data_IF_041142791384
#
_entry.id   IF_041142791384
#
_cell.length_a   1.000
_cell.length_b   1.000
_cell.length_c   1.000
_cell.angle_alpha   90.00
_cell.angle_beta   90.00
_cell.angle_gamma   90.00
#
_symmetry.space_group_name_H-M   'P 1'
#
loop_
_entity.id
_entity.type
_entity.pdbx_description
1 polymer ?
#
# COMPACT_ATOMS: atom_id res chain seq x y z
N UNK A 1 39.64 6.31 -32.99
CA UNK A 1 40.21 5.89 -32.02
C UNK A 1 39.80 6.90 -30.87
N UNK A 2 38.77 6.62 -30.01
CA UNK A 2 38.56 7.38 -28.36
C UNK A 2 38.12 6.11 -27.75
N UNK A 3 38.79 6.29 -26.97
CA UNK A 3 39.16 5.05 -25.55
C UNK A 3 37.38 5.19 -24.84
N UNK A 4 36.99 3.65 -24.77
CA UNK A 4 36.00 3.03 -24.14
C UNK A 4 36.77 2.96 -22.78
N UNK A 5 36.51 4.22 -21.86
CA UNK A 5 37.11 3.73 -20.69
C UNK A 5 36.19 4.27 -19.09
N UNK A 6 35.12 5.07 -19.44
CA UNK A 6 34.12 5.61 -18.59
C UNK A 6 33.27 4.89 -17.88
N UNK A 7 32.67 3.30 -18.17
CA UNK A 7 31.75 2.68 -17.37
C UNK A 7 32.00 1.80 -16.02
N UNK A 8 33.54 1.87 -15.97
CA UNK A 8 34.06 1.44 -14.76
C UNK A 8 34.10 2.38 -13.73
N UNK A 9 34.60 3.22 -13.91
CA UNK A 9 34.25 4.24 -12.33
C UNK A 9 33.52 4.30 -11.66
N UNK A 10 31.87 4.73 -12.34
CA UNK A 10 30.74 4.52 -11.60
C UNK A 10 30.09 3.50 -11.04
N UNK A 11 30.83 2.05 -10.89
CA UNK A 11 30.69 0.80 -11.03
C UNK A 11 31.26 0.45 -9.31
N UNK A 12 32.50 1.49 -9.47
CA UNK A 12 33.24 0.95 -7.79
C UNK A 12 32.86 1.99 -6.85
N UNK A 13 32.30 3.35 -7.25
CA UNK A 13 31.64 4.16 -5.83
C UNK A 13 30.52 3.62 -5.28
N UNK A 14 29.83 2.75 -5.50
CA UNK A 14 29.15 2.20 -4.53
C UNK A 14 29.39 0.87 -3.48
N UNK A 15 30.72 0.11 -3.23
CA UNK A 15 31.14 -0.62 -2.66
C UNK A 15 32.59 -0.18 -1.61
N UNK A 16 32.55 0.84 -0.77
CA UNK A 16 33.01 0.89 0.23
C UNK A 16 32.41 1.99 1.37
N UNK A 17 31.27 1.11 2.19
CA UNK A 17 30.74 1.52 3.38
C UNK A 17 31.58 0.14 4.32
N UNK A 18 32.91 0.51 4.19
CA UNK A 18 32.91 -0.08 5.80
C UNK A 18 32.42 0.24 6.69
N UNK A 19 31.50 -0.94 7.41
CA UNK A 19 31.27 -0.92 8.82
C UNK A 19 32.13 -0.78 9.64
N UNK A 20 32.25 0.19 10.48
CA UNK A 20 33.12 0.84 11.19
C UNK A 20 32.40 0.43 12.32
N UNK A 21 32.78 -0.88 13.47
CA UNK A 21 32.07 -0.90 14.45
C UNK A 21 32.30 0.10 15.48
N UNK A 22 30.97 1.24 15.14
CA UNK A 22 31.39 2.45 16.08
C UNK A 22 30.80 1.38 17.78
N UNK A 23 31.25 1.99 18.53
CA UNK A 23 30.82 1.07 20.00
C UNK A 23 29.44 2.12 19.99
N UNK A 24 28.48 1.28 19.70
CA UNK A 24 27.01 1.62 20.00
C UNK A 24 27.12 2.21 21.32
N UNK A 25 26.37 3.25 21.67
CA UNK A 25 25.75 3.49 22.87
C UNK A 25 24.67 2.76 23.00
N UNK A 26 24.48 2.43 24.19
CA UNK A 26 23.92 1.05 24.86
C UNK A 26 22.13 1.51 25.06
N UNK A 27 22.16 2.98 24.78
CA UNK A 27 20.96 3.76 24.64
C UNK A 27 20.27 4.51 23.20
N UNK A 28 21.05 4.16 22.17
CA UNK A 28 20.87 4.36 21.02
C UNK A 28 20.75 3.56 19.82
N UNK A 29 20.17 2.35 20.22
CA UNK A 29 20.01 1.34 19.04
C UNK A 29 18.58 1.37 18.67
N UNK A 30 18.39 1.17 17.22
CA UNK A 30 17.10 1.19 16.61
C UNK A 30 16.04 0.18 17.48
N UNK A 31 14.50 0.67 17.34
CA UNK A 31 13.81 -0.24 17.88
C UNK A 31 13.64 -1.01 16.78
N UNK A 32 13.12 -2.21 17.15
CA UNK A 32 12.34 -3.41 16.44
C UNK A 32 11.51 -3.68 16.48
N UNK A 33 10.37 -3.86 15.40
CA UNK A 33 9.41 -5.13 15.57
C UNK A 33 9.72 -6.14 16.16
N UNK A 34 9.07 -6.79 17.02
CA UNK A 34 9.12 -8.14 17.76
C UNK A 34 8.11 -8.92 17.23
N UNK A 35 8.00 -10.10 17.42
CA UNK A 35 6.80 -11.32 17.38
C UNK A 35 6.82 -11.83 18.58
N UNK A 36 6.14 -11.96 19.51
CA UNK A 36 5.83 -12.48 20.34
C UNK A 36 4.83 -13.79 20.23
N UNK A 37 5.60 -14.63 20.31
CA UNK A 37 4.74 -16.20 20.49
C UNK A 37 4.32 -16.21 21.71
N UNK A 38 3.21 -17.45 22.03
CA UNK A 38 2.55 -17.73 23.28
C UNK A 38 2.20 -18.84 23.36
N UNK A 39 2.47 -19.87 24.45
CA UNK A 39 1.89 -20.89 24.54
C UNK A 39 0.73 -20.80 25.80
N UNK A 40 -0.15 -21.92 25.80
CA UNK A 40 -1.10 -21.83 26.82
C UNK A 40 -1.29 -23.11 27.45
N UNK A 41 -0.60 -23.56 28.35
CA UNK A 41 -0.54 -25.26 29.04
C UNK A 41 -0.01 -26.38 27.74
N UNK A 42 1.27 -25.68 27.37
CA UNK A 42 1.94 -26.55 26.25
C UNK A 42 1.75 -25.94 25.22
N UNK A 43 -0.12 -25.45 24.65
CA UNK A 43 0.01 -25.24 23.19
C UNK A 43 0.20 -24.05 22.38
N UNK A 44 0.63 -24.08 21.54
CA UNK A 44 0.86 -22.52 20.99
C UNK A 44 -0.49 -21.91 20.28
N UNK A 45 -0.32 -20.59 20.87
CA UNK A 45 -1.90 -20.24 20.77
C UNK A 45 -1.60 -19.25 19.98
N UNK A 46 -1.29 -17.28 19.96
CA UNK A 46 -1.87 -16.20 19.39
C UNK A 46 -0.30 -16.16 19.30
N UNK A 47 -0.35 -15.35 17.75
CA UNK A 47 1.14 -14.55 17.84
C UNK A 47 0.73 -13.00 18.34
N UNK A 48 1.63 -12.31 18.78
CA UNK A 48 1.40 -10.91 19.22
C UNK A 48 2.40 -10.36 19.21
N UNK A 49 2.36 -8.38 18.55
CA UNK A 49 3.05 -8.26 17.71
C UNK A 49 3.76 -7.01 19.11
N UNK A 50 4.74 -6.63 19.20
CA UNK A 50 5.68 -5.71 20.01
C UNK A 50 6.70 -4.97 19.39
N UNK A 51 7.51 -4.42 20.46
CA UNK A 51 8.36 -3.69 19.87
C UNK A 51 9.68 -3.50 20.90
N UNK A 52 11.03 -3.65 20.71
CA UNK A 52 12.15 -3.55 21.05
C UNK A 52 12.26 -2.32 21.69
N UNK A 53 13.12 -2.07 23.07
CA UNK A 53 13.25 -1.12 23.52
C UNK A 53 14.86 -0.45 22.85
N UNK A 54 15.02 0.64 22.55
CA UNK A 54 16.36 1.40 22.07
C UNK A 54 17.73 0.89 23.38
N UNK A 55 17.57 -0.01 23.83
CA UNK A 55 18.29 -0.58 24.69
C UNK A 55 17.82 -2.32 25.50
N UNK A 56 19.15 -2.44 26.40
CA UNK A 56 19.09 -3.64 26.79
C UNK A 56 19.69 -4.75 25.64
N UNK A 57 19.65 -5.97 25.89
CA UNK A 57 19.98 -7.06 24.78
C UNK A 57 19.05 -6.97 23.49
N UNK A 58 20.07 -7.62 22.25
CA UNK A 58 19.58 -8.16 21.02
C UNK A 58 18.40 -8.98 21.15
N UNK A 59 17.40 -9.13 20.39
CA UNK A 59 16.35 -10.86 20.29
C UNK A 59 17.00 -10.98 19.02
N UNK A 60 16.62 -12.36 18.86
CA UNK A 60 17.04 -13.39 18.14
C UNK A 60 16.49 -13.49 16.94
N UNK A 61 17.03 -13.49 15.74
CA UNK A 61 16.12 -13.43 14.59
C UNK A 61 14.94 -14.56 14.87
N UNK A 62 14.87 -15.66 14.68
CA UNK A 62 14.69 -17.22 15.13
C UNK A 62 13.77 -17.48 16.28
N UNK A 63 12.38 -17.78 16.07
CA UNK A 63 12.14 -18.42 17.40
C UNK A 63 12.56 -19.53 17.45
N UNK A 64 13.34 -20.41 17.26
CA UNK A 64 14.07 -21.96 17.28
C UNK A 64 15.40 -21.54 17.81
N UNK A 65 16.10 -20.09 18.31
CA UNK A 65 16.94 -19.76 18.59
C UNK A 65 16.80 -19.50 20.38
N UNK A 66 15.85 -19.60 20.83
CA UNK A 66 14.89 -19.05 22.25
C UNK A 66 14.46 -20.13 22.68
N UNK A 67 14.87 -20.13 24.25
CA UNK A 67 13.59 -20.90 25.03
C UNK A 67 12.25 -20.06 25.34
N UNK A 68 11.30 -20.87 25.65
CA UNK A 68 10.02 -20.31 26.02
C UNK A 68 10.29 -19.95 27.56
N UNK A 69 9.86 -18.84 28.05
CA UNK A 69 9.73 -18.04 29.03
C UNK A 69 8.59 -17.98 29.69
N UNK A 70 8.61 -18.73 30.96
CA UNK A 70 7.06 -18.44 32.04
C UNK A 70 6.18 -17.15 31.86
N UNK A 71 5.62 -16.15 31.60
CA UNK A 71 5.31 -15.17 31.65
C UNK A 71 4.50 -14.71 33.04
N UNK A 72 4.62 -14.11 34.11
CA UNK A 72 4.80 -13.40 35.03
C UNK A 72 4.71 -12.08 35.37
N UNK A 73 3.31 -11.88 35.92
CA UNK A 73 3.09 -10.07 36.69
C UNK A 73 4.18 -10.32 37.60
N UNK A 74 4.88 -9.01 37.68
CA UNK A 74 5.52 -7.99 38.79
C UNK A 74 4.47 -8.08 39.72
N UNK A 75 5.04 -7.66 41.06
CA UNK A 75 4.29 -7.17 41.89
C UNK A 75 5.45 -6.48 42.80
N UNK A 76 5.10 -4.98 42.80
CA UNK A 76 4.21 -4.16 42.03
C UNK A 76 4.33 -4.24 40.36
N UNK A 77 3.09 -4.46 40.16
CA UNK A 77 2.95 -4.79 38.14
C UNK A 77 3.55 -3.25 37.77
N UNK A 78 3.87 -2.42 38.18
CA UNK A 78 4.73 -1.11 37.95
C UNK A 78 6.08 -1.53 37.35
N UNK A 79 6.42 -2.15 38.42
CA UNK A 79 7.96 -2.81 37.92
C UNK A 79 8.90 -1.30 38.49
N UNK A 80 8.74 -0.64 39.72
CA UNK A 80 9.53 0.48 39.62
C UNK A 80 9.95 -0.02 41.30
N UNK A 81 9.52 -0.90 41.97
CA UNK A 81 10.68 -1.19 43.09
C UNK A 81 10.56 -2.80 43.03
N UNK A 82 11.76 -3.63 44.16
CA UNK A 82 11.86 -4.64 44.30
C UNK A 82 10.97 -5.57 44.06
N UNK A 83 10.29 -7.02 43.33
CA UNK A 83 9.05 -7.76 42.93
C UNK A 83 9.16 -8.20 43.92
N UNK A 84 8.24 -8.63 45.05
CA UNK A 84 7.08 -9.78 46.04
C UNK A 84 7.23 -10.93 45.33
N UNK A 85 6.94 -10.87 43.88
CA UNK A 85 7.03 -12.29 43.27
C UNK A 85 8.25 -12.61 42.49
N UNK A 86 8.86 -14.25 42.46
CA UNK A 86 9.95 -14.31 41.80
C UNK A 86 9.98 -14.56 40.75
N UNK A 87 10.96 -13.64 39.80
CA UNK A 87 11.01 -13.20 38.48
C UNK A 87 12.25 -14.18 37.59
N UNK A 88 12.68 -15.03 38.39
CA UNK A 88 13.83 -15.73 38.07
C UNK A 88 13.69 -16.43 36.73
N UNK A 89 14.21 -16.62 35.89
CA UNK A 89 14.13 -16.94 34.67
C UNK A 89 13.19 -17.00 33.59
N UNK A 90 12.24 -16.03 34.14
CA UNK A 90 11.09 -15.77 33.82
C UNK A 90 10.75 -14.63 32.86
N UNK A 91 9.76 -14.34 32.04
CA UNK A 91 9.09 -12.99 31.41
C UNK A 91 8.68 -11.87 31.94
N UNK A 92 8.88 -11.33 32.91
CA UNK A 92 8.64 -10.23 33.71
C UNK A 92 7.65 -9.26 33.14
N UNK A 93 6.45 -8.98 33.28
CA UNK A 93 5.30 -8.34 32.51
C UNK A 93 5.16 -7.23 33.71
N UNK A 94 5.51 -5.93 32.77
CA UNK A 94 5.67 -4.62 34.02
C UNK A 94 4.44 -3.93 32.88
N UNK A 95 3.78 -2.97 33.69
CA UNK A 95 2.55 -1.82 33.15
C UNK A 95 3.54 -0.83 33.29
N UNK A 96 3.31 0.36 32.17
CA UNK A 96 3.36 1.45 31.96
C UNK A 96 3.06 2.23 32.84
N UNK A 97 3.85 3.32 33.47
CA UNK A 97 3.74 4.69 34.15
C UNK A 97 4.40 4.70 35.39
N UNK A 98 4.45 5.47 36.59
CA UNK A 98 5.48 6.04 37.75
C UNK A 98 6.94 5.82 37.41
N UNK A 99 7.86 5.47 36.88
CA UNK A 99 8.99 5.05 36.70
C UNK A 99 9.31 5.32 35.09
N UNK A 100 10.69 5.41 34.89
CA UNK A 100 11.06 5.17 33.70
C UNK A 100 11.15 3.80 32.98
N UNK A 101 11.35 3.55 31.82
CA UNK A 101 11.78 2.19 30.98
C UNK A 101 12.63 1.64 31.49
N UNK A 102 13.81 2.27 31.67
CA UNK A 102 15.26 1.92 31.71
C UNK A 102 14.92 1.48 33.34
N UNK A 103 14.66 2.06 34.02
CA UNK A 103 14.69 1.58 35.76
C UNK A 103 13.73 0.87 35.70
N UNK A 104 12.74 0.19 35.28
CA UNK A 104 11.53 -1.01 35.24
C UNK A 104 12.63 -2.00 34.67
N UNK A 105 13.24 -2.20 33.90
CA UNK A 105 14.44 -3.01 33.23
C UNK A 105 15.49 -3.32 34.04
N UNK A 106 15.78 -2.70 34.81
CA UNK A 106 17.03 -2.55 35.93
C UNK A 106 16.42 -3.57 36.75
N UNK A 107 15.34 -2.98 37.43
CA UNK A 107 14.41 -3.78 38.45
C UNK A 107 14.15 -4.93 38.14
N UNK A 108 13.91 -5.29 37.30
CA UNK A 108 13.47 -6.95 36.54
C UNK A 108 14.34 -8.19 36.44
N UNK A 109 15.48 -6.86 36.48
CA UNK A 109 16.56 -7.97 36.15
C UNK A 109 17.33 -8.23 37.31
N UNK A 110 17.29 -7.60 38.38
CA UNK A 110 17.83 -7.64 39.50
C UNK A 110 16.89 -8.54 40.21
N UNK A 111 15.56 -8.60 39.57
CA UNK A 111 14.88 -9.58 40.37
C UNK A 111 15.34 -10.77 39.51
N UNK A 112 16.19 -11.07 38.80
CA UNK A 112 16.30 -12.45 37.68
C UNK A 112 15.44 -12.46 36.59
N UNK A 113 14.79 -11.44 36.33
CA UNK A 113 14.00 -12.18 34.91
C UNK A 113 14.66 -11.91 33.93
N UNK A 114 14.51 -12.87 32.47
CA UNK A 114 15.08 -13.40 31.22
C UNK A 114 14.76 -12.47 30.31
N UNK A 115 13.70 -11.44 30.86
CA UNK A 115 12.98 -10.45 29.61
C UNK A 115 11.77 -9.96 30.36
N UNK A 116 11.99 -8.84 29.68
CA UNK A 116 10.95 -7.68 30.36
C UNK A 116 10.17 -7.06 29.23
N UNK A 117 8.91 -7.37 29.65
CA UNK A 117 7.79 -7.02 28.69
C UNK A 117 6.80 -5.79 29.50
N UNK A 118 7.00 -4.77 28.48
CA UNK A 118 6.11 -3.33 29.00
C UNK A 118 4.78 -3.30 28.27
N UNK A 119 3.61 -3.40 28.92
CA UNK A 119 2.49 -3.25 29.00
C UNK A 119 2.28 -1.67 28.65
N UNK A 120 1.66 -1.19 27.43
CA UNK A 120 1.39 0.28 26.89
C UNK A 120 0.04 0.40 27.62
N UNK A 121 -0.52 1.40 28.20
CA UNK A 121 -1.98 2.31 28.49
C UNK A 121 -2.64 2.18 27.41
N UNK A 122 -2.23 1.95 26.30
CA UNK A 122 -2.47 2.52 24.97
C UNK A 122 -2.90 1.20 24.13
N UNK A 123 -3.45 0.95 22.80
CA UNK A 123 -3.71 -0.11 21.93
C UNK A 123 -2.34 0.26 20.98
N UNK A 124 -1.47 1.26 21.08
CA UNK A 124 -0.21 1.46 20.15
C UNK A 124 1.20 0.98 20.64
N UNK A 125 1.73 1.16 19.53
CA UNK A 125 3.32 0.66 19.88
C UNK A 125 4.04 1.65 19.58
N UNK A 126 4.94 2.27 20.21
CA UNK A 126 5.78 3.33 20.45
C UNK A 126 7.18 3.12 20.92
N UNK A 127 8.38 3.72 20.66
CA UNK A 127 9.45 3.67 21.00
C UNK A 127 10.07 3.86 23.01
N UNK A 128 10.77 3.01 23.19
CA UNK A 128 11.14 3.22 24.14
C UNK A 128 11.99 3.24 24.00
N UNK A 129 12.63 4.73 24.87
CA UNK A 129 14.51 5.28 24.97
C UNK A 129 14.48 5.11 26.37
N UNK A 130 16.24 5.31 26.48
CA UNK A 130 16.50 6.00 28.02
C UNK A 130 16.11 6.66 28.61
N UNK A 131 16.37 7.03 29.68
CA UNK A 131 16.25 8.15 30.61
C UNK A 131 17.89 8.77 29.99
N UNK A 132 17.80 9.84 29.97
CA UNK A 132 18.54 11.11 29.50
C UNK A 132 20.22 10.60 30.44
N UNK A 133 20.45 10.52 31.47
CA UNK A 133 21.55 10.37 32.28
C UNK A 133 22.03 9.42 33.66
N UNK A 134 21.45 7.66 32.93
CA UNK A 134 22.42 6.95 33.20
C UNK A 134 22.99 6.00 31.43
N UNK A 135 23.80 5.72 32.01
CA UNK A 135 24.48 4.37 31.41
C UNK A 135 23.81 3.53 31.60
N UNK A 136 22.95 2.50 31.77
CA UNK A 136 22.22 1.62 32.52
C UNK A 136 22.73 -0.07 31.67
N UNK A 137 23.58 -0.51 32.35
CA UNK A 137 23.73 -1.96 31.84
C UNK A 137 22.70 -3.06 31.98
N UNK A 138 21.57 -3.26 30.65
CA UNK A 138 20.85 -3.68 30.92
C UNK A 138 21.02 -4.94 29.90
N UNK A 139 20.96 -6.34 30.56
CA UNK A 139 21.45 -7.38 29.44
C UNK A 139 20.62 -7.93 28.83
N UNK A 140 19.29 -7.62 29.68
CA UNK A 140 18.18 -8.84 29.11
C UNK A 140 17.47 -8.30 28.50
N UNK A 141 16.82 -8.93 26.84
CA UNK A 141 15.65 -8.20 26.58
C UNK A 141 14.30 -7.51 26.85
N UNK A 142 14.39 -5.86 26.41
CA UNK A 142 13.22 -5.90 26.67
C UNK A 142 12.12 -4.75 25.72
N UNK A 143 11.12 -5.44 25.54
CA UNK A 143 9.62 -5.79 24.38
C UNK A 143 8.78 -4.47 24.89
N UNK A 144 8.02 -4.10 24.14
CA UNK A 144 6.93 -3.04 24.57
C UNK A 144 5.94 -3.21 23.88
N UNK A 145 4.67 -3.99 24.26
CA UNK A 145 3.28 -4.67 23.92
C UNK A 145 2.23 -3.35 23.94
N UNK A 146 1.16 -3.62 23.11
CA UNK A 146 -0.40 -3.19 23.55
C UNK A 146 -0.92 -3.65 24.51
N UNK A 147 -1.82 -2.57 25.05
CA UNK A 147 -2.92 -2.98 26.23
C UNK A 147 -3.71 -4.16 25.70
N UNK A 148 -4.43 -4.67 24.95
CA UNK A 148 -5.25 -5.36 24.56
C UNK A 148 -4.60 -6.68 24.72
N UNK A 149 -3.20 -6.76 24.48
CA UNK A 149 -2.13 -8.49 24.72
C UNK A 149 -1.62 -8.40 26.50
N UNK A 150 -1.26 -7.07 27.21
CA UNK A 150 -1.66 -7.32 28.31
C UNK A 150 -2.47 -7.65 29.05
N UNK A 151 -3.91 -6.89 28.69
CA UNK A 151 -5.11 -7.66 29.64
C UNK A 151 -5.69 -9.17 28.89
N UNK A 152 -5.34 -9.75 27.96
CA UNK A 152 -5.25 -10.85 27.59
C UNK A 152 -4.40 -12.21 28.13
N UNK A 153 -3.31 -11.59 28.40
CA UNK A 153 -2.03 -12.37 29.19
C UNK A 153 -2.64 -12.48 30.63
N UNK A 154 -3.24 -11.01 31.16
CA UNK A 154 -3.59 -11.09 32.77
C UNK A 154 -4.77 -11.79 32.73
N UNK A 155 -5.68 -12.15 31.65
CA UNK A 155 -7.13 -12.77 31.92
C UNK A 155 -6.26 -14.48 31.97
N UNK A 156 -5.54 -14.77 30.98
CA UNK A 156 -5.25 -15.81 31.21
C UNK A 156 -4.84 -16.57 32.24
N UNK A 157 -3.69 -15.90 33.16
CA UNK A 157 -2.61 -15.98 33.95
C UNK A 157 -4.02 -16.01 35.71
N UNK A 158 -4.52 -15.12 35.50
CA UNK A 158 -5.80 -14.75 36.38
C UNK A 158 -6.78 -15.84 36.36
N UNK A 159 -6.72 -16.61 35.61
CA UNK A 159 -7.39 -18.22 35.49
C UNK A 159 -6.36 -19.54 35.39
N UNK A 160 -5.25 -19.12 36.00
CA UNK A 160 -4.53 -20.01 36.16
C UNK A 160 -3.65 -20.90 35.39
N UNK A 161 -4.01 -20.56 34.49
CA UNK A 161 -3.16 -21.50 32.89
C UNK A 161 -1.82 -20.89 32.99
N UNK A 162 -1.10 -22.02 32.84
CA UNK A 162 0.52 -21.21 32.57
C UNK A 162 0.19 -21.00 30.97
N UNK A 163 1.23 -19.90 31.35
CA UNK A 163 1.71 -18.67 29.98
C UNK A 163 3.20 -19.24 29.73
N UNK A 164 3.38 -19.23 28.59
CA UNK A 164 4.79 -19.25 28.32
C UNK A 164 4.80 -18.04 26.89
N UNK A 165 5.93 -17.45 26.85
CA UNK A 165 5.68 -16.24 26.03
C UNK A 165 7.40 -16.50 25.27
N UNK A 166 7.78 -16.07 23.98
CA UNK A 166 9.31 -15.87 23.44
C UNK A 166 9.13 -14.82 22.44
N UNK A 167 9.52 -14.01 23.05
CA UNK A 167 10.53 -12.61 22.00
C UNK A 167 10.95 -13.06 20.91
N UNK A 168 10.63 -12.80 19.81
CA UNK A 168 11.68 -12.44 18.69
C UNK A 168 11.61 -11.77 17.28
N UNK A 169 12.75 -11.15 16.81
CA UNK A 169 12.90 -10.15 15.97
C UNK A 169 13.31 -10.30 15.09
N UNK A 170 12.24 -11.04 13.89
CA UNK A 170 12.66 -11.77 12.73
C UNK A 170 12.81 -10.58 11.84
N UNK A 171 14.11 -10.33 10.58
CA UNK A 171 14.33 -10.14 9.59
C UNK A 171 13.70 -9.45 8.46
N UNK A 172 13.11 -8.07 8.54
CA UNK A 172 12.34 -7.90 7.29
C UNK A 172 13.35 -8.99 5.83
N UNK A 173 12.95 -9.35 5.19
CA UNK A 173 13.33 -9.73 3.70
C UNK A 173 13.89 -8.91 2.46
N UNK A 174 14.98 -8.09 1.96
CA UNK A 174 15.54 -6.75 1.24
C UNK A 174 14.21 -6.94 0.06
N UNK A 175 14.25 -8.23 -0.76
CA UNK A 175 13.39 -7.98 -1.46
C UNK A 175 12.11 -9.24 -1.40
N UNK A 176 10.83 -8.40 -1.25
CA UNK A 176 9.84 -9.50 -1.64
C UNK A 176 9.22 -9.80 -2.73
N UNK A 177 9.43 -10.94 -3.12
CA UNK A 177 8.62 -11.22 -4.43
C UNK A 177 7.52 -10.60 -5.02
N UNK A 178 6.33 -9.46 -3.76
CA UNK A 178 5.37 -8.80 -3.74
C UNK A 178 5.18 -7.58 -4.71
N UNK A 179 6.91 -7.57 -4.65
CA UNK A 179 7.28 -6.14 -5.74
C UNK A 179 7.27 -6.21 -6.87
N UNK A 180 7.76 -7.41 -7.14
CA UNK A 180 8.05 -8.39 -8.51
C UNK A 180 6.56 -8.27 -9.27
N UNK A 181 5.71 -8.96 -8.77
CA UNK A 181 4.28 -9.25 -8.95
C UNK A 181 3.57 -8.05 -9.32
N UNK A 182 3.50 -6.58 -8.36
CA UNK A 182 2.93 -5.26 -8.37
C UNK A 182 3.52 -4.84 -9.69
N UNK A 183 4.50 -5.04 -10.02
CA UNK A 183 5.45 -4.21 -11.32
C UNK A 183 5.00 -5.36 -12.50
N UNK A 184 5.17 -6.59 -12.50
CA UNK A 184 4.17 -7.53 -13.64
C UNK A 184 3.12 -6.47 -14.09
N UNK A 185 2.23 -6.37 -12.82
CA UNK A 185 0.95 -6.13 -12.88
C UNK A 185 0.85 -4.65 -13.40
N UNK A 186 1.40 -3.84 -13.05
CA UNK A 186 1.46 -2.29 -13.49
C UNK A 186 2.26 -2.44 -15.27
N UNK A 187 3.00 -2.95 -15.57
CA UNK A 187 3.51 -3.36 -16.85
C UNK A 187 2.67 -4.28 -17.54
N UNK A 188 1.72 -4.58 -17.06
CA UNK A 188 0.74 -5.54 -17.74
C UNK A 188 -0.18 -4.89 -18.30
N UNK A 189 -0.36 -3.64 -17.33
CA UNK A 189 -1.79 -2.87 -17.40
C UNK A 189 -1.48 -1.93 -18.63
N UNK A 190 -0.35 -1.42 -18.78
CA UNK A 190 0.27 0.01 -19.67
C UNK A 190 -0.09 -1.22 -20.99
N UNK A 191 0.82 -2.41 -21.17
CA UNK A 191 0.81 -2.77 -22.59
C UNK A 191 -0.48 -3.62 -22.75
N UNK A 192 -1.59 -4.09 -21.98
CA UNK A 192 -2.64 -3.95 -22.42
C UNK A 192 -3.43 -3.23 -22.99
N UNK A 193 -3.23 -1.81 -22.29
CA UNK A 193 -4.01 -0.49 -22.79
C UNK A 193 -3.79 -0.19 -24.00
N UNK A 194 -2.16 -0.14 -24.20
CA UNK A 194 -1.45 0.03 -25.73
C UNK A 194 -1.38 -0.81 -27.13
N UNK A 195 -2.00 -1.91 -26.66
CA UNK A 195 -2.50 -3.11 -27.48
C UNK A 195 -3.98 -2.82 -27.83
N UNK A 196 -4.46 -2.44 -26.93
CA UNK A 196 -6.21 -2.00 -27.15
C UNK A 196 -6.11 -1.00 -28.03
N UNK A 197 -5.38 -0.02 -27.66
CA UNK A 197 -5.67 1.26 -28.62
C UNK A 197 -5.31 0.75 -30.22
N UNK A 198 -4.42 0.02 -30.00
CA UNK A 198 -4.17 -0.58 -31.59
C UNK A 198 -5.29 -1.13 -32.49
N UNK A 199 -5.97 -1.71 -31.72
CA UNK A 199 -7.29 -2.59 -31.89
C UNK A 199 -8.11 -1.94 -32.15
N UNK A 200 -8.18 -0.25 -31.68
CA UNK A 200 -10.01 0.45 -31.74
C UNK A 200 -9.23 1.56 -32.85
N UNK A 201 -8.25 1.95 -33.46
CA UNK A 201 -8.03 2.78 -34.20
C UNK A 201 -8.17 2.74 -35.47
N UNK A 202 -8.30 1.21 -36.18
CA UNK A 202 -8.57 0.85 -37.58
C UNK A 202 -10.12 1.64 -37.96
N UNK A 203 -10.89 1.45 -36.95
CA UNK A 203 -12.15 1.59 -37.26
C UNK A 203 -12.89 3.18 -36.80
N UNK A 204 -12.00 3.76 -35.94
CA UNK A 204 -12.08 5.07 -35.92
C UNK A 204 -11.54 5.60 -36.69
N UNK A 205 -10.22 5.80 -38.13
CA UNK A 205 -9.68 5.96 -38.72
C UNK A 205 -10.69 6.40 -40.06
N UNK A 206 -11.35 4.74 -40.30
CA UNK A 206 -12.44 4.52 -41.44
C UNK A 206 -13.52 5.47 -41.11
N UNK A 207 -14.50 5.54 -40.04
CA UNK A 207 -15.05 6.59 -39.59
C UNK A 207 -14.92 8.14 -40.02
N UNK A 208 -13.56 8.41 -39.28
CA UNK A 208 -12.87 9.99 -39.58
C UNK A 208 -12.94 9.58 -41.20
N UNK A 209 -12.12 8.94 -41.71
CA UNK A 209 -12.13 9.17 -43.88
C UNK A 209 -13.39 8.95 -44.10
N UNK A 210 -14.24 8.80 -43.66
CA UNK A 210 -15.94 8.69 -44.46
C UNK A 210 -16.59 9.78 -44.05
N UNK A 211 -16.43 10.56 -42.75
CA UNK A 211 -16.56 12.28 -42.73
C UNK A 211 -15.85 13.17 -43.55
N UNK A 212 -14.34 12.95 -43.81
CA UNK A 212 -13.66 13.61 -44.77
C UNK A 212 -14.16 13.23 -46.01
N UNK A 213 -14.81 12.67 -46.35
CA UNK A 213 -15.32 12.39 -47.68
C UNK A 213 -16.45 13.72 -48.30
N UNK A 214 -16.29 13.91 -49.66
CA UNK A 214 -16.86 15.63 -49.59
C UNK A 214 -18.63 14.46 -50.34
N UNK A 215 -18.97 13.48 -49.81
CA UNK A 215 -20.49 13.10 -50.76
C UNK A 215 -21.38 13.06 -48.60
N UNK A 216 -20.43 13.58 -48.17
CA UNK A 216 -21.58 13.14 -46.56
C UNK A 216 -22.14 14.60 -46.61
N UNK A 217 -22.26 15.68 -47.34
CA UNK A 217 -22.82 16.83 -46.75
C UNK A 217 -24.10 17.04 -46.69
N UNK A 218 -24.92 15.61 -46.92
CA UNK A 218 -26.15 15.90 -47.12
C UNK A 218 -27.36 14.46 -46.47
N UNK A 219 -26.62 14.76 -45.15
CA UNK A 219 -27.49 14.49 -44.00
C UNK A 219 -27.71 14.29 -42.50
N UNK A 220 -28.04 15.58 -42.31
CA UNK A 220 -28.10 16.26 -40.76
C UNK A 220 -29.20 15.03 -40.54
N UNK A 221 -28.94 15.18 -39.01
CA UNK A 221 -29.75 14.89 -37.81
C UNK A 221 -29.38 13.47 -37.25
N UNK A 222 -28.51 12.78 -36.55
CA UNK A 222 -29.12 11.64 -35.87
C UNK A 222 -27.81 11.16 -35.04
N UNK A 223 -27.49 11.42 -33.91
CA UNK A 223 -26.94 10.88 -32.86
C UNK A 223 -25.57 11.16 -32.60
N UNK A 224 -25.11 12.48 -31.70
CA UNK A 224 -23.62 12.62 -30.62
C UNK A 224 -23.18 11.38 -29.79
N UNK A 225 -22.74 9.86 -30.36
CA UNK A 225 -22.23 8.95 -29.51
C UNK A 225 -20.86 9.23 -29.68
N UNK A 226 -20.65 9.97 -29.51
CA UNK A 226 -18.94 10.79 -29.66
C UNK A 226 -18.47 10.53 -28.21
N UNK A 227 -17.74 9.26 -27.88
CA UNK A 227 -16.78 8.84 -26.98
C UNK A 227 -15.92 10.16 -26.74
N UNK A 228 -16.09 10.98 -25.71
CA UNK A 228 -15.88 11.92 -25.09
C UNK A 228 -14.13 12.05 -25.00
N UNK A 229 -13.27 11.93 -25.98
CA UNK A 229 -12.00 12.09 -26.12
C UNK A 229 -10.98 13.73 -25.40
N UNK A 230 -10.43 13.14 -24.34
CA UNK A 230 -10.09 14.54 -23.30
C UNK A 230 -8.74 14.68 -23.79
N UNK A 231 -8.82 15.93 -24.40
CA UNK A 231 -7.28 16.56 -24.84
C UNK A 231 -6.93 16.88 -24.18
N UNK A 232 -5.87 16.82 -23.43
CA UNK A 232 -4.88 17.21 -22.67
C UNK A 232 -3.91 18.50 -22.90
N UNK A 233 -4.76 19.55 -22.55
CA UNK A 233 -3.89 20.71 -23.40
C UNK A 233 -2.35 21.19 -21.88
N UNK A 234 -1.61 21.98 -22.64
CA UNK A 234 -0.56 22.32 -21.34
C UNK A 234 -1.04 22.96 -20.17
N UNK A 235 -2.15 23.83 -20.53
CA UNK A 235 -2.54 24.40 -19.30
C UNK A 235 -3.68 23.27 -18.60
N UNK A 236 -4.13 22.34 -18.80
CA UNK A 236 -4.69 21.55 -18.27
C UNK A 236 -4.44 20.34 -17.39
N UNK A 237 -2.30 20.33 -17.99
CA UNK A 237 -1.58 19.48 -16.90
C UNK A 237 -0.79 20.35 -15.57
N UNK A 238 -0.84 21.84 -15.40
CA UNK A 238 -0.74 22.49 -14.93
C UNK A 238 -1.72 22.44 -13.59
N UNK A 239 -3.47 22.86 -14.25
CA UNK A 239 -4.49 22.66 -13.68
C UNK A 239 -4.97 21.58 -12.93
N UNK A 240 -4.30 20.05 -13.31
CA UNK A 240 -4.22 18.78 -12.56
C UNK A 240 -3.71 18.90 -11.91
N UNK A 241 -2.12 19.29 -11.58
CA UNK A 241 -0.95 19.25 -10.45
C UNK A 241 -1.71 19.98 -9.41
N UNK A 242 -2.10 21.23 -9.67
CA UNK A 242 -2.78 22.03 -8.60
C UNK A 242 -4.11 21.67 -8.02
N UNK A 243 -5.14 20.56 -8.62
CA UNK A 243 -6.26 20.30 -8.37
C UNK A 243 -5.91 18.51 -7.58
N UNK A 244 -4.64 18.19 -8.09
CA UNK A 244 -4.29 16.63 -7.49
C UNK A 244 -3.55 17.06 -5.65
N UNK A 245 -3.06 18.22 -6.29
CA UNK A 245 -1.86 18.78 -4.64
C UNK A 245 -3.16 19.17 -3.82
N UNK A 246 -4.12 19.90 -4.25
CA UNK A 246 -5.57 20.44 -3.25
C UNK A 246 -6.35 19.84 -2.72
N UNK A 247 -6.98 18.40 -3.68
CA UNK A 247 -7.70 17.35 -2.92
C UNK A 247 -6.71 16.27 -2.38
N UNK A 248 -5.07 15.80 -2.68
CA UNK A 248 -4.10 15.19 -1.10
C UNK A 248 -4.25 16.27 -0.10
N UNK A 249 -4.23 17.65 -0.32
CA UNK A 249 -4.57 18.18 1.28
C UNK A 249 -6.04 17.92 1.92
N UNK A 250 -6.97 18.24 1.27
CA UNK A 250 -8.48 17.80 1.94
C UNK A 250 -8.61 16.20 2.43
N UNK A 251 -8.10 15.42 1.63
CA UNK A 251 -7.33 13.99 2.27
C UNK A 251 -7.19 14.13 3.40
N UNK A 252 -5.35 14.62 3.49
CA UNK A 252 -4.64 14.96 4.52
C UNK A 252 -5.43 14.98 6.17
N UNK A 253 -6.56 16.44 6.06
CA UNK A 253 -7.03 17.30 6.64
C UNK A 253 -8.61 16.44 6.96
N UNK A 254 -9.31 16.47 6.18
CA UNK A 254 -10.63 15.80 5.96
C UNK A 254 -11.00 14.16 5.99
N UNK A 255 -9.72 13.57 6.22
CA UNK A 255 -10.37 12.23 6.06
C UNK A 255 -10.67 11.35 6.97
N UNK A 256 -11.47 11.30 6.77
CA UNK A 256 -13.22 10.99 7.90
C UNK A 256 -13.65 9.27 7.36
N UNK A 257 -14.52 8.46 7.89
CA UNK A 257 -14.65 7.52 7.67
C UNK A 257 -15.71 7.61 6.55
N UNK A 258 -16.80 8.34 6.64
CA UNK A 258 -17.57 8.97 5.41
C UNK A 258 -17.18 9.37 3.93
N UNK A 259 -15.74 10.12 4.43
CA UNK A 259 -15.03 10.66 2.90
C UNK A 259 -14.05 9.30 2.17
N UNK A 260 -14.05 8.42 2.92
CA UNK A 260 -13.60 7.07 2.46
C UNK A 260 -14.85 6.49 1.50
N UNK A 261 -16.03 6.46 2.26
CA UNK A 261 -17.32 5.76 1.72
C UNK A 261 -17.21 7.03 0.18
N UNK A 262 -17.39 8.03 0.34
CA UNK A 262 -17.29 8.86 -1.34
C UNK A 262 -16.55 8.05 -2.47
N UNK A 263 -14.88 7.82 -1.75
CA UNK A 263 -13.84 7.48 -2.78
C UNK A 263 -13.96 6.19 -3.27
N UNK A 264 -14.75 5.33 -1.99
CA UNK A 264 -15.08 3.52 -2.58
C UNK A 264 -16.38 3.99 -3.82
N UNK A 265 -17.46 4.81 -3.43
CA UNK A 265 -18.15 4.75 -4.31
C UNK A 265 -18.31 5.40 -6.00
N UNK A 266 -16.67 6.28 -5.88
CA UNK A 266 -16.46 6.94 -6.73
C UNK A 266 -15.62 5.76 -7.89
N UNK A 267 -14.41 5.19 -6.95
CA UNK A 267 -14.05 4.23 -7.52
C UNK A 267 -14.67 2.83 -7.70
N UNK A 268 -15.92 2.43 -7.15
CA UNK A 268 -16.65 1.60 -7.80
C UNK A 268 -17.48 2.01 -9.31
N UNK A 269 -18.50 3.39 -9.27
CA UNK A 269 -18.23 3.70 -10.74
C UNK A 269 -17.39 3.76 -11.63
N UNK A 270 -16.20 4.15 -11.42
CA UNK A 270 -15.47 3.84 -12.33
C UNK A 270 -14.78 2.80 -12.83
N UNK A 271 -14.49 2.03 -11.91
CA UNK A 271 -14.42 0.52 -11.79
C UNK A 271 -15.74 -0.49 -12.93
N UNK A 272 -16.73 -0.04 -12.41
CA UNK A 272 -17.93 -0.66 -13.22
C UNK A 272 -17.61 -0.55 -14.86
N UNK A 273 -17.68 0.94 -15.25
CA UNK A 273 -17.46 1.40 -16.35
C UNK A 273 -15.95 0.81 -16.87
N UNK A 274 -14.85 0.75 -16.42
CA UNK A 274 -14.01 0.49 -16.63
C UNK A 274 -13.89 -1.04 -17.71
N UNK A 275 -14.45 -2.05 -16.19
CA UNK A 275 -14.71 -3.67 -16.06
C UNK A 275 -15.78 -4.02 -17.55
N UNK A 276 -16.88 -2.97 -17.83
CA UNK A 276 -17.86 -3.13 -18.54
C UNK A 276 -16.96 -2.72 -19.92
N UNK A 277 -16.58 -1.89 -20.48
CA UNK A 277 -15.91 -1.78 -21.31
C UNK A 277 -14.67 -2.75 -21.75
N UNK A 278 -14.17 -3.31 -20.86
CA UNK A 278 -12.87 -3.85 -21.31
C UNK A 278 -13.82 -5.32 -21.84
N UNK A 279 -15.32 -5.70 -21.10
CA UNK A 279 -15.61 -7.22 -21.46
C UNK A 279 -16.10 -7.02 -22.89
N UNK A 280 -17.23 -5.71 -22.62
CA UNK A 280 -17.67 -5.47 -23.90
C UNK A 280 -16.63 -5.58 -25.57
N UNK A 281 -16.02 -4.93 -25.18
CA UNK A 281 -15.02 -4.96 -26.23
C UNK A 281 -14.26 -6.04 -26.79
N UNK A 282 -13.33 -6.80 -26.19
CA UNK A 282 -13.45 -8.02 -25.80
C UNK A 282 -14.19 -9.52 -26.94
N UNK A 283 -15.37 -9.08 -25.91
CA UNK A 283 -16.34 -10.22 -26.12
C UNK A 283 -17.08 -9.47 -28.04
N UNK A 284 -17.24 -8.54 -27.80
CA UNK A 284 -17.59 -8.43 -29.58
C UNK A 284 -16.61 -8.66 -30.52
N UNK A 285 -15.73 -8.51 -30.26
CA UNK A 285 -14.13 -9.04 -31.18
C UNK A 285 -14.04 -10.27 -31.24
N UNK A 286 -14.18 -11.35 -30.35
CA UNK A 286 -14.59 -12.59 -30.35
C UNK A 286 -15.59 -13.28 -31.16
N UNK A 287 -17.00 -12.93 -30.97
CA UNK A 287 -17.90 -13.08 -30.85
C UNK A 287 -18.78 -12.14 -31.86
N UNK A 288 -18.82 -11.38 -33.38
CA UNK A 288 -19.63 -10.22 -33.69
C UNK A 288 -20.85 -10.51 -33.54
N UNK A 289 -21.64 -12.32 -33.64
CA UNK A 289 -22.62 -12.18 -33.55
C UNK A 289 -23.43 -12.12 -32.32
N UNK A 290 -22.77 -12.22 -31.14
CA UNK A 290 -23.42 -11.72 -29.78
C UNK A 290 -24.02 -10.53 -29.76
N UNK A 291 -23.50 -9.19 -30.37
CA UNK A 291 -24.00 -8.13 -30.73
C UNK A 291 -25.33 -7.96 -31.72
N UNK A 292 -25.75 -8.58 -32.37
CA UNK A 292 -26.86 -8.77 -33.49
C UNK A 292 -28.37 -8.73 -32.35
N UNK A 293 -28.31 -9.13 -30.61
CA UNK A 293 -29.83 -9.35 -30.78
C UNK A 293 -29.73 -8.08 -29.52
N UNK A 294 -30.61 -6.69 -30.13
CA UNK A 294 -30.97 -5.61 -29.66
C UNK A 294 -31.87 -5.66 -28.44
N UNK A 295 -32.07 -5.07 -27.40
CA UNK A 295 -33.43 -4.73 -27.01
C UNK A 295 -33.58 -3.38 -26.78
N UNK A 296 -34.94 -3.02 -27.04
CA UNK A 296 -35.29 -1.71 -27.02
C UNK A 296 -35.90 -1.13 -25.71
N UNK A 297 -34.80 -0.35 -24.72
CA UNK A 297 -35.20 0.15 -23.65
C UNK A 297 -36.03 1.12 -23.78
N UNK A 298 -36.79 1.76 -22.41
CA UNK A 298 -37.85 2.48 -23.01
C UNK A 298 -37.13 3.90 -22.19
N UNK A 299 -35.73 4.00 -22.19
CA UNK A 299 -34.87 5.12 -21.84
C UNK A 299 -33.38 4.80 -21.82
N UNK A 300 -33.10 4.12 -22.87
CA UNK A 300 -31.85 3.88 -23.16
C UNK A 300 -31.31 3.73 -24.31
N UNK A 301 -32.50 3.29 -25.06
CA UNK A 301 -32.59 3.30 -26.76
C UNK A 301 -32.52 1.58 -26.96
N UNK A 302 -31.48 1.34 -28.16
CA UNK A 302 -31.48 0.43 -28.26
C UNK A 302 -29.97 -0.17 -27.82
N UNK A 303 -30.18 -1.76 -27.00
CA UNK A 303 -29.07 -1.95 -26.34
C UNK A 303 -29.00 -3.23 -26.49
N UNK A 304 -27.72 -3.80 -26.84
CA UNK A 304 -27.37 -4.89 -26.61
C UNK A 304 -27.76 -5.86 -25.62
N UNK A 305 -28.07 -7.20 -25.68
CA UNK A 305 -28.38 -7.85 -24.36
C UNK A 305 -26.91 -8.18 -24.09
N UNK A 306 -26.12 -8.31 -24.81
CA UNK A 306 -24.28 -8.84 -24.24
C UNK A 306 -23.91 -7.79 -23.45
N UNK A 307 -23.82 -6.28 -23.97
CA UNK A 307 -23.62 -4.84 -23.07
C UNK A 307 -24.49 -4.74 -21.49
N UNK A 308 -25.83 -5.33 -21.61
CA UNK A 308 -26.68 -5.47 -20.50
C UNK A 308 -26.62 -6.56 -19.20
N UNK A 309 -26.18 -7.69 -19.84
CA UNK A 309 -25.53 -8.71 -18.74
C UNK A 309 -23.87 -8.50 -18.16
N UNK A 310 -23.61 -7.97 -18.80
CA UNK A 310 -22.05 -7.80 -18.81
C UNK A 310 -21.87 -6.34 -17.82
N UNK A 311 -23.26 -5.40 -17.99
CA UNK A 311 -22.99 -4.56 -16.92
C UNK A 311 -23.35 -4.70 -15.64
N UNK A 312 -24.92 -6.12 -15.61
CA UNK A 312 -25.41 -6.48 -14.32
C UNK A 312 -24.09 -7.21 -13.77
N UNK A 313 -23.00 -7.63 -14.36
CA UNK A 313 -22.60 -8.86 -13.76
C UNK A 313 -20.74 -7.95 -13.35
N UNK A 314 -20.88 -6.56 -13.87
CA UNK A 314 -20.09 -5.70 -13.20
C UNK A 314 -19.90 -4.96 -11.88
N UNK A 315 -21.57 -5.09 -12.04
CA UNK A 315 -22.33 -4.35 -10.76
C UNK A 315 -22.63 -5.07 -10.07
N UNK A 316 -22.66 -6.16 -9.91
CA UNK A 316 -22.47 -7.03 -9.17
C UNK A 316 -21.20 -7.84 -8.27
N UNK A 317 -19.89 -7.58 -9.29
CA UNK A 317 -18.52 -7.70 -8.84
C UNK A 317 -18.20 -6.21 -7.99
N UNK A 318 -18.73 -5.31 -8.36
CA UNK A 318 -18.56 -4.10 -7.27
C UNK A 318 -18.57 -4.33 -6.01
N UNK A 319 -20.39 -4.52 -6.16
CA UNK A 319 -21.18 -4.90 -5.01
C UNK A 319 -20.38 -5.63 -4.03
N UNK A 320 -19.97 -7.17 -4.44
CA UNK A 320 -19.76 -8.29 -3.72
C UNK A 320 -18.22 -7.66 -3.16
N UNK A 321 -16.79 -6.87 -3.96
CA UNK A 321 -16.19 -6.31 -3.84
C UNK A 321 -16.12 -5.25 -2.16
N UNK A 322 -17.08 -4.09 -2.19
CA UNK A 322 -17.26 -3.35 -1.18
C UNK A 322 -18.12 -4.57 -0.48
N UNK A 323 -19.16 -5.56 -0.33
CA UNK A 323 -19.04 -6.16 0.80
C UNK A 323 -18.14 -6.83 1.78
N UNK A 324 -16.87 -7.43 0.74
CA UNK A 324 -16.07 -8.11 1.45
C UNK A 324 -14.29 -7.47 1.61
N UNK A 325 -14.36 -6.22 1.55
CA UNK A 325 -13.64 -5.21 1.52
C UNK A 325 -12.27 -5.19 2.48
N UNK A 326 -13.01 -5.86 3.63
CA UNK A 326 -12.07 -6.14 5.07
C UNK A 326 -11.50 -7.32 4.92
N UNK A 327 -11.82 -8.55 4.05
CA UNK A 327 -10.92 -9.69 3.87
C UNK A 327 -9.90 -9.78 3.11
N UNK A 328 -9.26 -10.81 3.78
CA UNK A 328 -7.97 -11.13 3.37
C UNK A 328 -7.62 -10.88 1.50
N UNK A 329 -8.67 -11.82 1.08
CA UNK A 329 -8.86 -11.63 -0.34
C UNK A 329 -9.02 -10.32 -1.17
N UNK A 330 -9.64 -9.44 -0.41
CA UNK A 330 -10.42 -7.77 -1.25
C UNK A 330 -9.42 -7.19 -1.65
N UNK A 331 -8.13 -7.84 -1.72
CA UNK A 331 -7.01 -7.01 -2.75
C UNK A 331 -7.07 -7.66 -4.78
N UNK A 332 -7.94 -9.10 -4.59
CA UNK A 332 -7.69 -8.90 -5.90
C UNK A 332 -9.01 -8.25 -6.75
N UNK A 333 -9.95 -8.27 -6.11
CA UNK A 333 -11.20 -7.70 -6.39
C UNK A 333 -10.83 -5.93 -6.96
N UNK A 334 -10.04 -5.49 -5.75
CA UNK A 334 -9.74 -3.92 -6.26
C UNK A 334 -8.89 -3.74 -7.03
N UNK A 335 -8.19 -4.84 -7.35
CA UNK A 335 -6.78 -4.58 -8.52
C UNK A 335 -7.46 -5.10 -9.84
N UNK A 336 -8.30 -5.72 -9.77
CA UNK A 336 -9.15 -6.00 -11.09
C UNK A 336 -10.42 -4.98 -11.52
N UNK A 337 -10.73 -4.48 -10.53
CA UNK A 337 -10.95 -3.12 -11.06
C UNK A 337 -10.58 -2.15 -11.24
N UNK A 338 -9.20 -1.99 -10.70
CA UNK A 338 -8.60 -0.30 -10.78
C UNK A 338 -7.66 -1.04 -12.18
N UNK A 339 -7.59 -2.11 -12.79
CA UNK A 339 -7.24 -2.08 -13.75
C UNK A 339 -7.59 -2.03 -14.80
N UNK A 340 -8.85 -1.92 -14.75
CA UNK A 340 -9.82 -2.10 -16.04
C UNK A 340 -10.21 -0.41 -15.76
N UNK A 341 -10.56 0.10 -14.60
CA UNK A 341 -10.17 1.63 -14.80
C UNK A 341 -9.05 2.24 -15.56
N UNK A 342 -8.11 2.07 -15.25
CA UNK A 342 -6.68 2.46 -15.53
C UNK A 342 -6.66 1.92 -17.25
N UNK A 343 -6.56 0.65 -17.59
CA UNK A 343 -7.09 0.51 -19.30
C UNK A 343 -7.70 1.73 -19.56
N UNK A 344 -9.21 1.84 -19.61
CA UNK A 344 -10.44 3.23 -19.92
C UNK A 344 -9.81 4.45 -19.80
N UNK A 345 -8.97 4.66 -18.33
CA UNK A 345 -9.03 6.21 -18.66
C UNK A 345 -7.41 6.48 -19.75
N UNK A 346 -6.41 4.72 -19.77
CA UNK A 346 -5.60 5.07 -20.83
C UNK A 346 -6.20 5.22 -22.68
N UNK A 347 -7.32 4.50 -22.93
CA UNK A 347 -7.78 5.07 -23.68
C UNK A 347 -8.45 6.24 -24.25
N UNK A 348 -9.18 6.95 -23.19
CA UNK A 348 -10.02 7.90 -23.33
C UNK A 348 -8.99 9.43 -23.21
N UNK A 349 -7.71 8.86 -23.00
CA UNK A 349 -6.86 10.14 -22.39
C UNK A 349 -6.12 10.06 -23.65
N UNK A 350 -5.82 11.23 -24.48
CA UNK A 350 -4.63 11.24 -25.69
C UNK A 350 -4.13 12.57 -25.45
N UNK A 351 -2.65 12.47 -25.17
CA UNK A 351 -2.23 13.22 -25.58
C UNK A 351 -1.64 13.90 -26.96
N UNK A 352 -2.06 15.59 -27.19
CA UNK A 352 -1.75 15.76 -28.64
C UNK A 352 -0.46 16.19 -29.11
N UNK A 353 0.34 16.04 -28.42
CA UNK A 353 1.88 16.48 -28.64
C UNK A 353 2.65 16.06 -27.67
N UNK A 354 4.27 15.69 -27.97
CA UNK A 354 5.15 14.75 -26.90
C UNK A 354 5.47 16.32 -25.84
N UNK A 355 4.91 17.66 -26.20
CA UNK A 355 5.48 18.65 -25.82
C UNK A 355 4.73 18.61 -23.92
N UNK A 356 3.69 18.34 -24.41
CA UNK A 356 2.15 18.09 -23.09
C UNK A 356 3.14 17.38 -22.79
N UNK A 357 3.02 15.97 -23.24
CA UNK A 357 3.54 15.12 -22.50
C UNK A 357 5.04 15.38 -21.39
N UNK A 358 5.40 15.44 -21.98
CA UNK A 358 7.13 16.29 -21.43
C UNK A 358 6.95 17.08 -19.87
N UNK A 359 5.51 17.68 -20.00
CA UNK A 359 5.01 18.90 -19.27
C UNK A 359 4.77 18.46 -17.94
N UNK A 360 3.77 17.38 -18.32
CA UNK A 360 3.14 16.55 -17.67
C UNK A 360 4.05 16.46 -16.55
N UNK A 361 4.86 15.44 -16.98
CA UNK A 361 6.03 14.22 -16.76
C UNK A 361 6.60 14.77 -15.62
N UNK A 362 6.99 16.17 -16.56
CA UNK A 362 8.29 17.17 -15.33
C UNK A 362 6.78 17.51 -13.88
N UNK A 363 5.95 18.16 -14.32
CA UNK A 363 4.88 18.33 -13.34
C UNK A 363 4.79 17.38 -12.41
N UNK A 364 3.94 15.83 -12.76
CA UNK A 364 4.05 14.73 -11.96
C UNK A 364 5.36 14.80 -11.16
N UNK A 365 6.49 14.80 -11.86
CA UNK A 365 8.33 14.47 -11.10
C UNK A 365 8.07 15.56 -9.68
N UNK A 366 7.78 17.04 -10.25
CA UNK A 366 7.98 18.23 -9.22
C UNK A 366 6.73 17.88 -8.11
N UNK A 367 6.03 17.32 -8.08
CA UNK A 367 4.79 16.75 -7.09
C UNK A 367 4.79 15.26 -6.12
N UNK A 368 5.63 14.39 -6.98
CA UNK A 368 6.39 13.40 -6.42
C UNK A 368 7.07 14.19 -5.15
N UNK A 369 8.61 15.23 -5.63
CA UNK A 369 9.28 15.58 -4.67
C UNK A 369 8.88 15.87 -3.49
N UNK A 370 7.93 16.98 -4.11
CA UNK A 370 7.22 17.92 -3.04
C UNK A 370 6.20 16.86 -1.84
N UNK A 371 5.73 15.76 -2.42
CA UNK A 371 4.57 15.51 -1.30
C UNK A 371 5.17 14.04 -0.92
N UNK A 372 6.67 13.74 -1.40
CA UNK A 372 7.57 12.94 -0.56
C UNK A 372 8.38 13.41 0.06
N UNK A 373 9.21 14.28 -0.23
CA UNK A 373 10.54 14.31 0.69
C UNK A 373 10.51 15.85 1.38
N UNK A 374 9.23 17.05 0.67
CA UNK A 374 8.75 18.17 1.22
C UNK A 374 8.15 18.01 2.47
N UNK A 375 7.02 17.55 1.98
CA UNK A 375 5.91 17.45 2.89
C UNK A 375 5.50 17.24 4.38
N UNK A 376 6.52 16.10 4.94
CA UNK A 376 7.32 15.60 5.89
C UNK A 376 8.18 16.43 6.72
N UNK A 377 8.59 17.53 6.65
CA UNK A 377 9.02 18.69 6.80
C UNK A 377 7.78 19.98 7.37
N UNK A 378 7.20 20.06 6.56
CA UNK A 378 5.91 20.90 6.64
C UNK A 378 4.86 20.01 7.55
N UNK A 379 4.65 19.33 7.60
CA UNK A 379 3.07 18.70 8.16
C UNK A 379 4.23 17.38 9.38
N UNK A 380 5.38 17.43 9.59
CA UNK A 380 5.90 16.69 10.25
C UNK A 380 5.73 15.51 10.41
N UNK A 381 4.72 14.71 9.14
CA UNK A 381 4.53 13.56 8.83
C UNK A 381 4.39 13.11 7.41
N UNK A 382 4.67 12.19 6.80
CA UNK A 382 4.40 11.98 5.64
C UNK A 382 2.93 12.13 5.02
N UNK A 383 2.54 13.01 4.52
CA UNK A 383 1.09 12.91 3.68
C UNK A 383 0.58 12.19 3.21
N UNK A 384 1.12 11.82 2.03
CA UNK A 384 1.05 10.65 1.40
C UNK A 384 0.84 9.06 1.91
N UNK A 385 2.33 8.73 2.75
CA UNK A 385 2.06 7.77 3.32
C UNK A 385 0.85 7.38 4.46
N UNK A 386 0.49 8.67 4.97
CA UNK A 386 -0.60 8.75 6.09
C UNK A 386 -1.92 8.82 5.21
N UNK A 387 -1.78 9.41 4.18
CA UNK A 387 -3.27 9.60 3.59
C UNK A 387 -3.38 7.67 2.62
N UNK A 388 -2.35 7.38 2.38
CA UNK A 388 -2.86 5.44 1.33
C UNK A 388 -2.75 4.48 2.51
N UNK A 389 -2.07 5.09 3.91
CA UNK A 389 -1.97 3.77 4.71
C UNK A 389 -3.62 4.27 5.37
N UNK A 390 -4.92 5.37 5.31
CA UNK A 390 -5.73 5.62 6.27
C UNK A 390 -5.85 5.34 7.71
N UNK A 391 -4.15 5.92 7.89
CA UNK A 391 -4.32 6.10 9.71
C UNK A 391 -4.97 6.96 10.43
N UNK A 392 -5.95 8.14 9.77
CA UNK A 392 -6.46 8.86 10.31
C UNK A 392 -7.95 8.55 10.23
N UNK A 393 -8.16 7.36 9.30
CA UNK A 393 -9.67 6.91 9.64
C UNK A 393 -9.50 5.35 9.48
N UNK A 394 -8.89 5.33 10.97
CA UNK A 394 -9.33 3.31 11.32
C UNK A 394 -8.81 2.59 10.43
N UNK A 395 -7.47 3.19 9.87
CA UNK A 395 -6.65 1.96 9.22
C UNK A 395 -7.44 1.45 7.87
N UNK A 396 -8.83 2.22 7.23
CA UNK A 396 -8.66 2.12 5.91
C UNK A 396 -7.87 2.89 4.83
N UNK A 397 -7.60 1.82 3.56
CA UNK A 397 -6.70 2.59 2.96
C UNK A 397 -7.72 2.91 1.36
N UNK A 398 -7.18 4.01 0.94
CA UNK A 398 -7.80 4.77 -0.47
C UNK A 398 -7.90 3.40 -1.37
N UNK A 399 -9.04 3.38 -2.12
CA UNK A 399 -9.35 2.08 -2.72
C UNK A 399 -8.53 2.59 -4.29
N UNK A 400 -7.50 3.87 -4.49
CA UNK A 400 -6.94 4.32 -5.65
C UNK A 400 -5.14 3.84 -6.19
N UNK A 401 -5.23 2.55 -5.50
CA UNK A 401 -3.86 1.48 -5.48
C UNK A 401 -4.06 0.14 -5.38
N UNK A 402 -3.24 -0.42 -6.81
CA UNK A 402 -2.92 -1.78 -6.52
C UNK A 402 -2.32 -2.44 -5.24
N UNK A 403 -3.05 -3.43 -4.89
CA UNK A 403 -1.87 -4.09 -3.47
C UNK A 403 -1.55 -5.31 -3.76
N UNK A 404 -1.02 -5.74 -3.66
CA UNK A 404 -0.34 -7.30 -3.51
C UNK A 404 0.31 -7.62 -2.08
N UNK A 405 -0.16 -8.65 -1.21
CA UNK A 405 0.31 -9.11 -0.03
C UNK A 405 1.72 -9.87 -0.04
N UNK A 406 2.10 -9.25 0.78
CA UNK A 406 3.58 -9.73 1.41
C UNK A 406 3.62 -10.85 1.65
N UNK A 407 4.44 -12.05 1.27
CA UNK A 407 3.84 -13.21 0.90
C UNK A 407 5.70 -13.42 1.71
N UNK A 408 6.73 -12.68 1.60
CA UNK A 408 7.97 -13.47 2.78
C UNK A 408 8.09 -12.85 3.58
N UNK A 409 7.09 -11.41 4.38
CA UNK A 409 7.32 -10.47 4.98
C UNK A 409 6.65 -11.20 6.58
N UNK A 410 7.20 -11.66 7.37
CA UNK A 410 7.32 -12.48 8.54
C UNK A 410 5.90 -11.18 9.06
N UNK A 411 5.98 -10.02 8.83
CA UNK A 411 4.81 -9.03 9.34
C UNK A 411 4.08 -8.97 8.50
N UNK A 412 3.43 -9.78 7.59
CA UNK A 412 2.31 -9.56 6.81
C UNK A 412 2.56 -7.97 5.76
N UNK A 413 1.23 -7.68 5.84
CA UNK A 413 0.62 -6.13 4.90
C UNK A 413 0.81 -6.41 3.46
N UNK A 414 0.62 -5.16 2.64
CA UNK A 414 0.65 -5.17 1.32
C UNK A 414 1.62 -4.23 1.11
N UNK A 415 2.64 -4.68 -0.39
CA UNK A 415 2.99 -3.51 -1.26
C UNK A 415 1.85 -2.98 -2.16
N UNK A 416 2.34 -1.32 -2.25
CA UNK A 416 1.48 -1.02 -2.42
C UNK A 416 2.02 0.20 -3.94
N UNK A 417 0.97 0.13 -4.86
CA UNK A 417 1.34 1.16 -5.97
C UNK A 417 0.34 2.01 -6.22
N UNK A 418 0.53 3.47 -6.32
CA UNK A 418 -0.45 4.73 -6.88
C UNK A 418 -0.92 4.37 -8.74
N UNK A 419 -2.35 4.35 -8.66
CA UNK A 419 -2.60 4.41 -10.00
C UNK A 419 -1.88 5.96 -10.40
N UNK A 420 -1.34 6.84 -9.80
CA UNK A 420 -0.84 7.82 -10.85
C UNK A 420 0.34 7.06 -11.21
N UNK A 421 0.98 6.57 -10.66
CA UNK A 421 2.60 5.89 -11.08
C UNK A 421 2.53 5.19 -12.13
N UNK A 422 1.40 4.73 -12.41
CA UNK A 422 0.97 3.60 -13.53
C UNK A 422 0.54 4.68 -14.57
N UNK A 423 -0.35 5.60 -14.87
CA UNK A 423 -0.96 6.47 -15.49
C UNK A 423 -0.05 7.71 -16.08
N UNK A 424 0.40 8.04 -15.69
CA UNK A 424 1.40 9.27 -16.64
C UNK A 424 2.79 8.07 -16.94
N UNK A 425 3.36 7.72 -16.84
CA UNK A 425 4.19 7.29 -17.98
C UNK A 425 3.14 6.31 -18.87
N UNK A 426 2.21 5.47 -18.57
CA UNK A 426 1.36 4.32 -19.85
C UNK A 426 0.76 5.44 -20.50
N UNK A 427 0.67 7.11 -20.11
CA UNK A 427 0.29 8.00 -21.37
C UNK A 427 0.99 8.47 -22.64
N UNK A 428 2.15 8.19 -21.90
CA UNK A 428 3.64 8.65 -22.89
C UNK A 428 3.91 7.05 -23.80
N UNK A 429 4.00 5.89 -23.11
CA UNK A 429 3.53 4.64 -23.90
C UNK A 429 2.98 4.50 -25.15
N UNK A 430 1.63 4.42 -24.35
CA UNK A 430 0.25 4.86 -25.62
C UNK A 430 0.64 6.11 -26.47
N UNK A 431 0.59 7.19 -26.15
CA UNK A 431 0.80 8.11 -27.40
C UNK A 431 2.49 7.69 -27.83
N UNK A 432 3.50 7.27 -28.04
CA UNK A 432 4.81 6.62 -28.33
C UNK A 432 4.27 5.64 -29.20
N UNK A 433 2.86 4.74 -28.78
CA UNK A 433 2.78 3.81 -29.56
C UNK A 433 2.30 3.98 -30.88
N UNK A 434 1.04 4.91 -30.43
CA UNK A 434 -0.26 5.79 -31.79
C UNK A 434 0.74 6.23 -32.82
N UNK A 435 1.59 7.08 -32.34
CA UNK A 435 2.86 7.69 -33.41
C UNK A 435 3.68 7.08 -34.29
N UNK A 436 3.71 5.89 -33.73
CA UNK A 436 4.52 4.65 -34.58
C UNK A 436 3.19 4.00 -35.34
N UNK A 437 2.35 3.44 -35.36
CA UNK A 437 1.31 3.67 -36.40
C UNK A 437 1.09 4.32 -37.51
N UNK A 438 0.76 5.24 -37.30
CA UNK A 438 0.57 6.46 -37.80
C UNK A 438 1.83 6.95 -39.18
N UNK A 439 2.84 6.66 -38.66
CA UNK A 439 4.04 6.76 -39.50
C UNK A 439 4.12 5.56 -40.23
N UNK A 440 3.95 4.19 -39.91
CA UNK A 440 3.96 3.03 -40.71
C UNK A 440 2.69 3.34 -42.23
N UNK A 441 1.22 3.80 -41.99
CA UNK A 441 0.29 3.52 -42.48
C UNK A 441 0.57 5.03 -43.49
N UNK A 442 1.25 5.60 -43.40
CA UNK A 442 1.89 6.74 -44.48
C UNK A 442 3.18 6.57 -45.14
#
# INVERSE_FOLDING_TARGET
MLSSSLPAAILLLFFSVAAAAADEDPCNRVSQLVKIQSWIDGKEDEEYNGMSARFGSYLPVEAVQTAKLPAVFADPMDCCSASTVKLSGSAALCVRGTCDFSAKAVVAQTGGAAAVFIINDADELFEMNCASDQSVNISIPVVQTTKSVGDALNKLLTSKKKVEVLPYAPTRPVVDYSVAFLWLMAVATVICASLWADITTPDQIDERYNELSPKSAMSEAGKDDSEEIVNIDTKGAVVFVITASTFLVLLFFFMSSWFIWVLIILFCIGGIEGMHNCIVSLGLRKRPTCAQKNVNLPFFGEVSIFSLITLLFSVTFAVLWVVFRHESFSWFGQDLLGICLMITVLQMARLPNIKVATVLLCCAFVYDIFWVFISPVIFQKSVMITVARGDKAGGEAIPMLLRFPRLSDPWGGYDMIGFGDILFPGLLVSFSHSTKILRRGS
#
